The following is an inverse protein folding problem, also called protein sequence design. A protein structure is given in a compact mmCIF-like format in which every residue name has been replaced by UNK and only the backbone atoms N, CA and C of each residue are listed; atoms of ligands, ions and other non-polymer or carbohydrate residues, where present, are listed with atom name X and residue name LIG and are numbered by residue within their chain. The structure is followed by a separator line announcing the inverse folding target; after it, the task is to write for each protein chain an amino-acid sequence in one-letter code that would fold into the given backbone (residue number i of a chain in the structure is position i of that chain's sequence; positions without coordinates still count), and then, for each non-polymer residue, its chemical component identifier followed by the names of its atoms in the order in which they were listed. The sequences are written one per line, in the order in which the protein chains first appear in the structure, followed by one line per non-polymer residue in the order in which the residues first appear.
data_IF_808909156028
#
_entry.id   IF_808909156028
#
_cell.length_a   1.000
_cell.length_b   1.000
_cell.length_c   1.000
_cell.angle_alpha   90.00
_cell.angle_beta   90.00
_cell.angle_gamma   90.00
#
_symmetry.space_group_name_H-M   'P 1'
#
loop_
_entity.id
_entity.type
_entity.pdbx_description
1 polymer ?
#
# COMPACT_ATOMS: atom_id res chain seq x y z
N UNK A 1 13.47 7.77 -16.03
CA UNK A 1 13.51 7.97 -14.41
C UNK A 1 12.23 7.49 -13.74
N UNK A 2 10.87 8.19 -14.31
CA UNK A 2 9.63 7.79 -13.38
C UNK A 2 9.40 6.38 -13.57
N UNK A 3 9.88 5.11 -14.44
CA UNK A 3 9.29 3.80 -14.64
C UNK A 3 10.40 3.41 -13.18
N UNK A 4 11.82 3.82 -13.09
CA UNK A 4 12.57 3.10 -11.72
C UNK A 4 12.08 3.95 -10.35
N UNK A 5 11.67 4.99 -10.19
CA UNK A 5 10.59 5.84 -9.04
C UNK A 5 9.52 4.79 -8.67
N UNK A 6 8.62 4.12 -9.81
CA UNK A 6 7.27 3.39 -9.66
C UNK A 6 7.84 2.72 -8.83
N UNK A 7 8.55 1.40 -9.59
CA UNK A 7 9.20 0.19 -9.32
C UNK A 7 9.44 0.07 -7.42
N UNK A 8 10.36 1.33 -7.58
CA UNK A 8 11.05 1.27 -6.02
C UNK A 8 9.60 1.85 -4.72
N UNK A 9 9.42 2.55 -5.35
CA UNK A 9 7.79 2.76 -4.64
C UNK A 9 6.96 1.85 -4.32
N UNK A 10 6.38 0.79 -5.56
CA UNK A 10 5.62 -0.34 -5.53
C UNK A 10 6.57 -1.43 -4.43
N UNK A 11 7.20 -1.56 -4.95
CA UNK A 11 8.96 -2.54 -3.65
C UNK A 11 8.74 -1.60 -2.31
N UNK A 12 9.47 -0.98 -1.69
CA UNK A 12 9.11 -0.22 -0.49
C UNK A 12 7.33 -0.57 0.06
N UNK A 13 6.36 0.05 -0.31
CA UNK A 13 4.98 -0.11 0.15
C UNK A 13 4.61 -1.72 -0.05
N UNK A 14 5.06 -2.45 -0.41
CA UNK A 14 5.18 -3.75 -0.86
C UNK A 14 5.60 -4.31 0.64
N UNK A 15 6.91 -3.98 0.47
CA UNK A 15 7.70 -4.93 1.80
C UNK A 15 7.17 -4.34 3.06
N UNK A 16 6.97 -2.64 3.17
CA UNK A 16 5.88 -2.14 4.59
C UNK A 16 5.04 -3.06 4.79
N UNK A 17 4.01 -3.30 3.63
CA UNK A 17 2.78 -3.69 4.01
C UNK A 17 2.89 -5.27 4.57
N UNK A 18 4.10 -6.02 3.52
CA UNK A 18 4.23 -7.40 4.20
C UNK A 18 4.22 -7.43 5.88
N UNK A 19 5.76 -6.41 6.20
CA UNK A 19 5.98 -6.19 7.26
C UNK A 19 4.88 -5.93 8.19
N UNK A 20 3.71 -5.12 8.26
CA UNK A 20 2.58 -4.56 8.85
C UNK A 20 1.68 -5.93 9.21
N UNK A 21 1.13 -6.72 7.65
CA UNK A 21 0.87 -7.77 7.91
C UNK A 21 1.47 -9.06 8.64
N UNK A 22 2.46 -9.32 8.46
CA UNK A 22 3.12 -10.23 9.34
C UNK A 22 2.74 -9.52 10.97
N UNK A 23 3.54 -8.77 11.23
CA UNK A 23 3.49 -8.27 12.70
C UNK A 23 2.05 -8.07 13.21
N UNK A 24 0.87 -7.72 12.39
CA UNK A 24 -0.60 -7.96 12.84
C UNK A 24 -1.15 -9.24 13.32
N UNK A 25 -0.33 -10.40 12.18
CA UNK A 25 -1.36 -12.02 12.08
C UNK A 25 -0.36 -12.84 13.79
N UNK A 26 1.07 -11.93 13.96
CA UNK A 26 2.03 -13.00 14.52
C UNK A 26 2.68 -12.32 15.95
N UNK A 27 2.37 -11.43 15.93
CA UNK A 27 3.20 -10.26 17.09
C UNK A 27 1.85 -9.31 17.82
N UNK A 28 0.97 -9.13 17.51
CA UNK A 28 -0.32 -8.71 17.84
C UNK A 28 -1.24 -9.64 18.46
N UNK A 29 -0.75 -10.05 19.54
CA UNK A 29 -2.19 -11.37 19.98
C UNK A 29 -3.16 -10.82 20.77
N UNK A 30 -3.03 -9.43 21.38
CA UNK A 30 -4.05 -8.81 22.25
C UNK A 30 -5.11 -8.17 21.17
N UNK A 31 -5.06 -7.71 19.75
CA UNK A 31 -6.04 -7.36 19.18
C UNK A 31 -7.33 -7.87 18.86
N UNK A 32 -8.66 -6.94 18.65
CA UNK A 32 -9.48 -8.07 17.92
C UNK A 32 -9.37 -8.31 16.79
N UNK A 33 -9.62 -9.53 16.56
CA UNK A 33 -9.71 -10.42 15.51
C UNK A 33 -9.94 -9.94 14.06
N UNK A 34 -11.46 -8.98 14.21
CA UNK A 34 -11.83 -8.61 12.95
C UNK A 34 -10.49 -7.41 12.74
N UNK A 35 -9.87 -6.34 13.68
CA UNK A 35 -8.96 -5.55 13.43
C UNK A 35 -7.61 -5.94 12.85
N UNK A 36 -6.96 -7.58 13.60
CA UNK A 36 -5.85 -8.03 12.99
C UNK A 36 -6.26 -8.66 10.88
N UNK A 37 -7.61 -8.96 10.65
CA UNK A 37 -7.72 -9.71 9.74
C UNK A 37 -7.81 -8.05 8.68
N UNK A 38 -8.30 -7.19 9.15
CA UNK A 38 -8.28 -6.06 8.45
C UNK A 38 -6.78 -5.83 7.73
N UNK A 39 -6.06 -5.52 8.85
CA UNK A 39 -4.47 -4.80 8.50
C UNK A 39 -4.07 -5.89 7.67
N UNK A 40 -4.37 -7.09 7.97
CA UNK A 40 -3.89 -8.06 7.08
C UNK A 40 -4.15 -8.31 5.59
N UNK A 41 -5.51 -7.66 5.54
CA UNK A 41 -6.26 -8.07 4.22
C UNK A 41 -5.55 -6.59 3.23
N UNK A 42 -5.73 -5.44 3.92
CA UNK A 42 -5.32 -4.55 3.39
C UNK A 42 -4.06 -4.63 3.36
N UNK A 43 -2.76 -5.33 3.81
CA UNK A 43 -1.42 -5.41 3.43
C UNK A 43 -1.79 -6.35 2.08
N UNK A 44 -1.97 -7.68 2.22
CA UNK A 44 -2.07 -8.30 0.93
C UNK A 44 -2.31 -7.89 -0.02
N UNK A 45 -3.44 -6.79 0.15
CA UNK A 45 -3.97 -5.84 -1.21
C UNK A 45 -2.53 -4.66 -1.99
N UNK A 46 -1.78 -4.42 -1.00
CA UNK A 46 -0.99 -3.33 -1.04
C UNK A 46 0.28 -4.17 -1.99
N UNK A 47 0.70 -5.25 -1.95
CA UNK A 47 1.49 -6.44 -2.08
C UNK A 47 1.13 -6.85 -3.45
N UNK A 48 -0.24 -7.15 -3.59
CA UNK A 48 -0.77 -7.48 -4.94
C UNK A 48 -0.99 -6.11 -6.14
N UNK A 49 -1.13 -5.58 -5.31
CA UNK A 49 -1.05 -4.18 -6.57
C UNK A 49 0.30 -4.09 -6.34
N UNK A 50 1.58 -3.75 -5.97
CA UNK A 50 2.86 -3.95 -5.92
C UNK A 50 3.18 -5.08 -6.93
N UNK A 51 2.95 -5.94 -6.92
CA UNK A 51 3.54 -7.27 -7.91
C UNK A 51 2.65 -6.79 -9.46
N UNK A 52 1.08 -6.59 -9.31
CA UNK A 52 0.77 -6.00 -10.70
C UNK A 52 1.48 -5.04 -10.86
N UNK A 53 1.84 -3.74 -10.56
CA UNK A 53 2.72 -3.04 -11.23
C UNK A 53 3.78 -2.93 -11.87
N UNK A 54 4.80 -4.15 -10.57
CA UNK A 54 6.03 -4.66 -11.43
C UNK A 54 5.90 -5.52 -12.67
N UNK A 55 5.08 -6.20 -12.47
CA UNK A 55 4.95 -7.06 -13.83
C UNK A 55 4.15 -6.40 -15.13
N UNK A 56 3.52 -5.29 -14.95
CA UNK A 56 3.06 -4.54 -15.86
C UNK A 56 4.74 -3.62 -16.32
N UNK A 57 5.38 -3.44 -15.59
CA UNK A 57 6.70 -2.56 -16.08
C UNK A 57 7.68 -2.96 -16.24
N UNK A 58 8.12 -3.90 -15.83
CA UNK A 58 9.31 -4.89 -16.58
C UNK A 58 9.18 -5.82 -16.97
N UNK A 59 7.88 -6.18 -17.49
CA UNK A 59 7.86 -7.27 -18.82
C UNK A 59 7.55 -6.00 -20.16
N UNK A 60 8.57 -5.72 -20.97
CA UNK A 60 7.93 -4.95 -22.26
C UNK A 60 7.58 -5.42 -23.01
N UNK A 61 6.40 -6.45 -23.22
CA UNK A 61 5.92 -7.35 -23.84
C UNK A 61 4.51 -8.15 -22.77
N UNK A 62 3.39 -8.98 -23.13
CA UNK A 62 2.78 -8.61 -24.14
C UNK A 62 0.96 -8.99 -23.56
N UNK A 63 0.14 -7.59 -23.83
CA UNK A 63 -1.61 -8.25 -24.35
C UNK A 63 -2.28 -8.44 -23.05
N UNK A 64 -1.59 -8.90 -22.13
CA UNK A 64 -2.54 -9.54 -20.60
C UNK A 64 -2.68 -8.97 -19.49
N UNK A 65 -2.37 -7.67 -18.91
CA UNK A 65 -2.50 -6.94 -17.83
C UNK A 65 -3.13 -5.80 -18.54
N UNK A 66 -4.50 -5.76 -17.55
CA UNK A 66 -5.56 -4.63 -18.05
C UNK A 66 -4.66 -3.58 -17.05
N UNK A 67 -4.39 -2.31 -17.86
CA UNK A 67 -4.16 -1.63 -17.57
C UNK A 67 -5.59 -0.74 -16.65
N UNK A 68 -6.70 -0.51 -16.89
CA UNK A 68 -8.06 -0.74 -15.81
C UNK A 68 -7.79 -1.29 -14.48
N UNK A 69 -7.74 -2.49 -14.45
CA UNK A 69 -7.36 -3.21 -12.91
C UNK A 69 -5.74 -2.30 -12.33
N UNK A 70 -4.72 -1.98 -13.18
CA UNK A 70 -4.09 -1.29 -12.59
C UNK A 70 -4.07 -0.02 -12.34
N UNK A 71 -5.51 0.87 -12.56
CA UNK A 71 -6.00 2.37 -12.76
C UNK A 71 -6.59 2.08 -11.14
N UNK A 72 -7.81 1.05 -11.25
CA UNK A 72 -8.22 0.53 -10.02
C UNK A 72 -7.98 0.43 -8.45
N UNK A 73 -6.72 -0.19 -9.15
CA UNK A 73 -4.96 -0.16 -8.15
C UNK A 73 -4.86 0.71 -7.35
N UNK A 74 -4.51 2.29 -8.46
CA UNK A 74 -4.17 3.23 -8.13
C UNK A 74 -5.01 3.80 -6.98
N UNK A 75 -6.30 3.73 -7.46
CA UNK A 75 -7.87 4.64 -6.36
C UNK A 75 -7.23 3.91 -5.72
N UNK A 76 -7.66 2.31 -5.31
CA UNK A 76 -7.29 1.48 -3.86
C UNK A 76 -6.28 2.17 -3.15
N UNK A 77 -5.01 2.48 -3.45
CA UNK A 77 -4.17 2.75 -2.79
C UNK A 77 -4.32 4.80 -2.17
N UNK A 78 -4.58 5.10 -3.00
CA UNK A 78 -4.97 6.68 -3.14
C UNK A 78 -6.07 6.57 -1.29
N UNK A 79 -7.09 5.68 -1.44
CA UNK A 79 -8.12 5.64 -0.78
C UNK A 79 -7.89 4.87 0.76
N UNK A 80 -7.23 3.87 0.53
CA UNK A 80 -6.34 3.23 1.68
C UNK A 80 -5.36 4.14 2.57
N UNK A 81 -4.35 4.88 1.59
CA UNK A 81 -3.49 5.94 2.72
C UNK A 81 -3.91 7.10 3.03
N UNK A 82 -5.55 7.77 2.63
CA UNK A 82 -6.38 8.53 3.12
C UNK A 82 -6.74 8.11 4.59
N UNK A 83 -7.24 6.72 4.33
CA UNK A 83 -7.97 6.13 5.58
C UNK A 83 -7.40 5.76 6.66
N UNK A 84 -6.04 5.52 6.34
CA UNK A 84 -4.82 5.08 6.99
C UNK A 84 -4.22 6.21 7.56
N UNK A 85 -4.16 7.62 7.01
CA UNK A 85 -3.70 8.86 7.67
C UNK A 85 -4.93 9.78 8.59
N UNK A 86 -6.15 9.15 7.99
CA UNK A 86 -6.93 9.88 9.09
C UNK A 86 -7.20 8.96 10.07
N UNK A 87 -6.89 7.62 10.28
CA UNK A 87 -7.15 6.91 11.55
C UNK A 87 -5.63 6.87 12.39
N UNK A 88 -4.35 6.78 12.15
CA UNK A 88 -3.23 7.78 12.75
C UNK A 88 -3.37 8.93 13.01
N UNK A 89 -4.35 9.88 12.48
CA UNK A 89 -4.53 11.40 13.14
C UNK A 89 -5.81 10.75 14.20
N UNK A 90 -6.47 10.21 14.38
CA UNK A 90 -6.94 10.18 15.30
C UNK A 90 -6.67 9.24 16.80
N UNK A 91 -5.63 8.43 16.50
CA UNK A 91 -5.40 7.24 17.08
C UNK A 91 -4.37 8.11 17.89
N UNK A 92 -3.51 9.19 17.53
CA UNK A 92 -2.76 10.06 18.02
C UNK A 92 -3.31 11.45 18.70
N UNK A 93 -5.42 11.66 18.55
CA UNK A 93 -5.32 12.62 19.18
C UNK A 93 -6.59 11.67 20.51
N UNK A 94 -6.34 10.57 20.13
CA UNK A 94 -6.65 9.62 21.59
C UNK A 94 -6.41 9.40 22.82
N UNK A 95 -4.99 8.46 22.04
CA UNK A 95 -4.11 7.75 22.54
C UNK A 95 -3.03 8.36 23.16
N UNK A 96 -2.61 9.88 22.05
CA UNK A 96 -0.97 10.45 22.23
C UNK A 96 -0.12 9.54 21.21
N UNK A 97 -0.50 8.80 21.24
CA UNK A 97 0.47 7.89 20.06
C UNK A 97 0.23 8.13 18.65
N UNK A 98 1.35 8.74 18.46
CA UNK A 98 1.70 9.16 16.75
C UNK A 98 2.78 8.45 16.03
N UNK A 99 2.17 7.44 15.60
CA UNK A 99 3.39 6.74 14.53
C UNK A 99 3.23 7.36 12.99
N UNK A 100 4.49 8.21 13.44
CA UNK A 100 5.10 9.03 11.75
C UNK A 100 5.37 8.32 11.07
N UNK A 101 5.86 6.72 10.95
CA UNK A 101 6.78 5.60 9.85
C UNK A 101 4.93 5.11 9.53
N UNK A 102 3.78 5.33 9.79
CA UNK A 102 2.64 4.94 9.02
C UNK A 102 2.29 6.20 7.62
N UNK A 103 2.67 7.27 8.22
CA UNK A 103 2.17 8.53 7.32
C UNK A 103 3.83 8.49 6.21
N UNK A 104 4.44 7.71 6.26
CA UNK A 104 5.91 7.97 5.25
C UNK A 104 5.32 6.50 4.38
N UNK A 105 4.55 5.85 4.92
CA UNK A 105 4.02 4.30 3.99
C UNK A 105 2.70 5.21 3.52
N UNK A 106 1.98 5.69 3.50
CA UNK A 106 1.01 6.71 2.93
C UNK A 106 1.31 7.71 2.27
N UNK A 107 2.23 8.23 2.14
CA UNK A 107 2.72 9.40 1.11
C UNK A 107 3.80 8.37 -0.14
N UNK A 108 4.18 7.26 0.18
CA UNK A 108 4.45 6.30 -0.33
C UNK A 108 3.78 5.39 -1.47
N UNK A 109 2.09 5.35 -1.10
CA UNK A 109 1.67 4.41 -1.47
C UNK A 109 0.66 5.62 -2.89
N UNK A 110 0.66 6.89 -2.57
CA UNK A 110 0.05 8.08 -3.24
C UNK A 110 1.01 7.87 -4.32
N UNK A 111 2.95 8.21 -4.09
CA UNK A 111 3.62 8.12 -4.90
C UNK A 111 3.54 7.27 -6.09
N UNK A 112 3.30 5.90 -5.33
CA UNK A 112 3.10 5.15 -6.23
C UNK A 112 1.79 4.86 -7.18
N UNK A 113 0.39 5.62 -6.57
CA UNK A 113 -0.88 5.38 -7.40
C UNK A 113 -0.38 6.68 -8.24
N UNK A 114 -0.22 7.90 -7.64
CA UNK A 114 0.12 9.16 -9.10
C UNK A 114 1.39 8.59 -9.96
N UNK A 115 2.70 7.79 -10.02
CA UNK A 115 3.31 7.52 -10.60
C UNK A 115 2.38 6.53 -11.74
N UNK A 116 1.55 5.59 -10.98
CA UNK A 116 0.84 4.77 -12.20
C UNK A 116 0.07 5.43 -12.80
N UNK A 117 -0.70 6.41 -12.45
CA UNK A 117 -1.45 7.20 -13.38
C UNK A 117 -1.08 7.97 -14.75
N UNK A 118 0.15 8.46 -14.23
CA UNK A 118 1.13 8.99 -14.90
C UNK A 118 1.57 8.32 -16.20
N UNK A 119 2.03 6.82 -15.95
CA UNK A 119 2.70 6.09 -17.10
C UNK A 119 1.71 5.51 -17.54
N UNK A 120 0.59 5.36 -17.16
CA UNK A 120 -0.87 4.21 -17.89
C UNK A 120 -1.62 5.16 -18.90
#
# INVERSE_FOLDING_TARGET
MLKKLLLLFAAFTSLSAAAVGLHSLFIDAEGSLAWTIGKAASAATVVGIGIATWQYWRANASRHFNAKLLRLGAIWLIALAAASAAWTFHLARVTGDFEAWVILINVAMIGQAALTFWQL
#
